data_IF_712322056279
#
_entry.id   IF_712322056279
#
_cell.length_a   1.000
_cell.length_b   1.000
_cell.length_c   1.000
_cell.angle_alpha   90.00
_cell.angle_beta   90.00
_cell.angle_gamma   90.00
#
_symmetry.space_group_name_H-M   'P 1'
#
loop_
_entity.id
_entity.type
_entity.pdbx_description
1 polymer ?
#
# COMPACT_ATOMS: atom_id res chain seq x y z
N UNK A 1 -58.23 -79.65 -47.64
CA UNK A 1 -58.00 -79.86 -46.02
C UNK A 1 -58.07 -78.54 -45.59
N UNK A 2 -57.90 -78.14 -44.40
CA UNK A 2 -58.02 -77.14 -43.87
C UNK A 2 -57.55 -76.67 -42.77
N UNK A 3 -56.51 -75.34 -42.62
CA UNK A 3 -55.73 -75.45 -41.78
C UNK A 3 -56.14 -74.60 -40.52
N UNK A 4 -56.12 -75.29 -39.40
CA UNK A 4 -56.34 -75.39 -38.09
C UNK A 4 -55.21 -74.32 -37.82
N UNK A 5 -56.44 -72.62 -36.12
CA UNK A 5 -55.55 -72.33 -36.00
C UNK A 5 -54.72 -72.96 -34.74
N UNK A 6 -53.48 -72.87 -35.39
CA UNK A 6 -52.41 -72.91 -34.21
C UNK A 6 -51.05 -71.81 -34.46
N UNK A 7 -50.44 -71.74 -33.42
CA UNK A 7 -49.23 -71.23 -33.14
C UNK A 7 -48.47 -71.93 -33.95
N UNK A 8 -47.35 -71.75 -34.79
CA UNK A 8 -46.36 -72.96 -35.79
C UNK A 8 -44.87 -73.23 -34.75
N UNK A 9 -45.36 -72.97 -33.67
CA UNK A 9 -43.91 -73.21 -32.89
C UNK A 9 -44.08 -73.87 -31.71
N UNK A 10 -42.93 -74.40 -31.51
CA UNK A 10 -42.82 -75.82 -30.77
C UNK A 10 -41.69 -75.60 -29.84
N UNK A 11 -41.54 -75.45 -28.66
CA UNK A 11 -40.15 -75.16 -27.89
C UNK A 11 -40.05 -76.24 -26.59
N UNK A 12 -38.86 -76.80 -27.07
CA UNK A 12 -38.22 -78.01 -26.02
C UNK A 12 -36.89 -77.61 -25.06
N UNK A 13 -36.42 -78.51 -24.54
CA UNK A 13 -35.13 -78.39 -23.84
C UNK A 13 -34.47 -79.50 -24.11
N UNK A 14 -33.14 -79.63 -24.69
CA UNK A 14 -32.29 -80.64 -24.80
C UNK A 14 -32.00 -81.10 -23.74
N UNK A 15 -31.33 -82.37 -23.56
CA UNK A 15 -31.23 -83.10 -22.27
C UNK A 15 -29.61 -83.79 -22.42
N UNK A 16 -28.94 -83.34 -23.76
CA UNK A 16 -27.67 -84.00 -23.72
C UNK A 16 -27.45 -85.30 -24.67
N UNK A 17 -28.64 -85.90 -24.55
CA UNK A 17 -28.73 -87.33 -25.19
C UNK A 17 -30.19 -87.35 -26.39
N UNK A 18 -31.43 -86.90 -26.03
CA UNK A 18 -31.65 -87.01 -27.04
C UNK A 18 -31.88 -86.45 -28.70
N UNK A 19 -32.37 -87.34 -29.58
CA UNK A 19 -32.05 -86.27 -30.97
C UNK A 19 -33.40 -86.19 -31.83
N UNK A 20 -34.12 -87.11 -31.10
CA UNK A 20 -35.24 -86.67 -31.44
C UNK A 20 -36.81 -85.39 -30.54
N UNK A 21 -37.48 -84.26 -31.60
CA UNK A 21 -37.99 -83.66 -30.80
C UNK A 21 -39.41 -83.28 -32.01
N UNK A 22 -40.41 -83.47 -31.09
CA UNK A 22 -41.63 -83.37 -31.96
C UNK A 22 -42.33 -81.78 -32.42
N UNK A 23 -43.32 -82.07 -32.97
CA UNK A 23 -43.62 -80.73 -33.82
C UNK A 23 -44.83 -81.32 -34.03
N UNK A 24 -45.77 -79.92 -33.83
CA UNK A 24 -47.23 -80.02 -33.68
C UNK A 24 -47.97 -79.03 -35.14
N UNK A 25 -47.74 -78.45 -35.97
CA UNK A 25 -47.63 -77.97 -37.36
C UNK A 25 -47.67 -78.58 -38.07
N UNK A 26 -48.96 -78.19 -39.15
CA UNK A 26 -48.90 -78.23 -40.72
C UNK A 26 -47.40 -77.78 -41.27
N UNK A 27 -46.27 -78.37 -42.00
CA UNK A 27 -45.37 -78.01 -42.86
C UNK A 27 -45.70 -78.91 -44.19
N UNK A 28 -45.49 -77.90 -45.08
CA UNK A 28 -45.32 -78.58 -46.86
C UNK A 28 -43.93 -79.33 -46.61
N UNK A 29 -43.17 -78.24 -46.70
CA UNK A 29 -41.42 -78.44 -47.18
C UNK A 29 -40.63 -78.16 -46.17
N UNK A 30 -40.02 -78.79 -46.03
CA UNK A 30 -38.46 -78.77 -44.89
C UNK A 30 -38.10 -77.54 -45.06
N UNK A 31 -38.07 -76.65 -46.63
CA UNK A 31 -37.47 -75.09 -46.52
C UNK A 31 -38.36 -73.90 -46.27
N UNK A 32 -39.60 -74.27 -45.81
CA UNK A 32 -40.44 -73.75 -44.67
C UNK A 32 -40.19 -73.94 -43.29
N UNK A 33 -39.28 -74.20 -42.97
CA UNK A 33 -38.77 -75.29 -41.25
C UNK A 33 -36.95 -74.41 -40.97
N UNK A 34 -37.44 -73.95 -39.68
CA UNK A 34 -36.79 -73.71 -39.13
C UNK A 34 -36.32 -73.80 -37.67
N UNK A 35 -35.27 -74.17 -37.37
CA UNK A 35 -35.07 -75.20 -36.06
C UNK A 35 -33.58 -73.94 -35.65
N UNK A 36 -33.95 -73.64 -34.07
CA UNK A 36 -33.06 -72.81 -32.93
C UNK A 36 -32.62 -73.20 -32.58
N UNK A 37 -31.36 -73.42 -32.18
CA UNK A 37 -30.97 -74.01 -30.88
C UNK A 37 -30.23 -72.69 -30.03
N UNK A 38 -30.25 -72.42 -28.84
CA UNK A 38 -30.10 -71.65 -28.14
C UNK A 38 -30.37 -70.07 -28.78
N UNK A 39 -31.38 -69.95 -29.62
CA UNK A 39 -31.53 -68.68 -30.27
C UNK A 39 -30.91 -68.68 -31.80
N UNK A 40 -30.35 -69.49 -31.78
CA UNK A 40 -29.43 -69.38 -33.18
C UNK A 40 -29.81 -70.64 -34.17
N UNK A 41 -29.96 -69.78 -35.67
CA UNK A 41 -30.01 -70.84 -36.66
C UNK A 41 -29.34 -72.22 -37.05
N UNK A 42 -29.94 -73.39 -36.91
CA UNK A 42 -29.42 -74.31 -37.20
C UNK A 42 -29.45 -74.53 -38.68
N UNK A 43 -28.33 -75.15 -39.14
CA UNK A 43 -27.87 -75.38 -41.10
C UNK A 43 -29.07 -76.52 -41.12
N UNK A 44 -29.61 -76.53 -42.08
CA UNK A 44 -30.50 -77.32 -42.50
C UNK A 44 -30.30 -78.76 -42.60
N UNK A 45 -28.57 -79.01 -42.44
CA UNK A 45 -28.18 -80.60 -42.96
C UNK A 45 -28.02 -80.86 -41.66
N UNK A 46 -27.75 -79.93 -40.51
CA UNK A 46 -27.91 -80.78 -39.26
C UNK A 46 -29.02 -81.78 -38.71
N UNK A 47 -30.50 -81.42 -39.27
CA UNK A 47 -31.06 -81.92 -38.86
C UNK A 47 -32.33 -82.68 -39.94
N UNK A 48 -32.91 -83.35 -39.46
CA UNK A 48 -33.99 -84.04 -40.62
C UNK A 48 -35.62 -84.05 -40.29
N UNK A 49 -36.48 -83.50 -41.03
CA UNK A 49 -37.73 -83.26 -40.99
C UNK A 49 -38.71 -84.24 -41.33
N UNK A 50 -39.16 -85.16 -40.31
CA UNK A 50 -40.22 -86.19 -41.33
C UNK A 50 -41.65 -86.02 -40.78
N UNK A 51 -42.93 -86.38 -40.93
CA UNK A 51 -44.25 -85.66 -41.21
C UNK A 51 -44.62 -84.72 -41.91
N UNK A 52 -43.71 -84.51 -42.94
CA UNK A 52 -44.33 -83.14 -43.62
C UNK A 52 -45.75 -83.39 -44.50
N UNK A 53 -46.31 -82.71 -44.48
CA UNK A 53 -47.61 -82.62 -44.81
C UNK A 53 -48.65 -83.14 -44.10
N UNK A 54 -48.42 -83.54 -43.06
CA UNK A 54 -49.12 -84.15 -41.65
C UNK A 54 -49.82 -82.96 -40.93
N UNK A 55 -51.31 -82.55 -41.21
CA UNK A 55 -51.56 -81.45 -39.95
C UNK A 55 -51.17 -81.70 -38.46
N UNK A 56 -51.10 -82.46 -38.08
CA UNK A 56 -50.70 -83.04 -36.30
C UNK A 56 -48.86 -82.91 -36.28
N UNK A 57 -48.04 -82.65 -37.72
CA UNK A 57 -46.83 -82.34 -36.99
C UNK A 57 -46.52 -83.65 -37.64
N UNK A 58 -45.16 -83.98 -36.95
CA UNK A 58 -44.32 -84.75 -37.21
C UNK A 58 -43.02 -84.80 -35.73
N UNK A 59 -41.60 -85.28 -36.60
CA UNK A 59 -40.33 -85.30 -35.72
C UNK A 59 -39.32 -84.60 -36.56
N UNK A 60 -38.45 -84.03 -35.32
CA UNK A 60 -37.13 -83.78 -35.65
C UNK A 60 -36.37 -84.48 -35.64
N UNK A 61 -35.33 -84.77 -36.14
CA UNK A 61 -34.14 -85.37 -35.66
C UNK A 61 -32.51 -84.77 -36.13
N UNK A 62 -31.66 -84.39 -35.13
CA UNK A 62 -30.57 -84.19 -35.02
C UNK A 62 -29.82 -85.08 -35.41
N UNK A 63 -28.62 -84.21 -35.91
CA UNK A 63 -27.47 -85.30 -36.26
C UNK A 63 -26.73 -85.50 -34.88
N UNK A 64 -26.46 -84.28 -33.94
CA UNK A 64 -25.73 -84.44 -32.95
C UNK A 64 -26.70 -83.92 -31.80
N UNK A 65 -26.72 -84.63 -30.84
CA UNK A 65 -28.02 -84.29 -29.76
C UNK A 65 -27.87 -82.72 -29.18
N UNK A 66 -28.98 -82.06 -29.13
CA UNK A 66 -28.89 -80.75 -28.22
C UNK A 66 -27.98 -80.68 -26.64
N UNK A 67 -27.20 -80.19 -26.32
CA UNK A 67 -26.36 -80.26 -25.01
C UNK A 67 -27.66 -80.04 -23.88
N UNK A 68 -27.13 -80.90 -22.73
CA UNK A 68 -27.83 -80.39 -21.84
C UNK A 68 -28.86 -79.00 -21.40
N UNK A 69 -29.78 -78.78 -21.02
CA UNK A 69 -30.58 -77.30 -20.20
C UNK A 69 -30.61 -76.35 -21.81
N UNK A 70 -30.06 -76.25 -23.07
CA UNK A 70 -30.26 -75.76 -24.13
C UNK A 70 -31.73 -75.85 -24.72
N UNK A 71 -32.21 -74.09 -25.17
CA UNK A 71 -33.46 -74.31 -25.90
C UNK A 71 -33.28 -74.73 -27.04
N UNK A 72 -34.19 -75.56 -27.54
CA UNK A 72 -34.54 -75.96 -29.08
C UNK A 72 -35.90 -75.76 -29.53
N UNK A 73 -36.04 -74.94 -30.44
CA UNK A 73 -36.76 -73.99 -30.90
C UNK A 73 -37.13 -74.45 -32.35
N UNK A 74 -38.39 -74.90 -32.57
CA UNK A 74 -39.22 -75.76 -33.70
C UNK A 74 -40.06 -74.70 -34.58
N UNK A 75 -40.10 -74.18 -35.31
CA UNK A 75 -40.77 -73.04 -35.87
C UNK A 75 -40.92 -73.12 -37.26
N UNK A 76 -42.06 -72.84 -37.81
CA UNK A 76 -42.52 -72.51 -38.99
C UNK A 76 -41.81 -71.07 -39.27
N UNK A 77 -41.15 -71.25 -41.11
CA UNK A 77 -40.89 -69.57 -41.61
C UNK A 77 -41.10 -69.90 -42.95
N UNK A 78 -42.49 -70.12 -43.06
CA UNK A 78 -42.90 -69.99 -45.04
C UNK A 78 -42.89 -69.20 -45.94
N UNK A 79 -41.45 -69.74 -47.00
CA UNK A 79 -41.19 -68.54 -47.91
C UNK A 79 -42.06 -67.83 -48.19
N UNK A 80 -42.12 -66.28 -48.46
CA UNK A 80 -43.35 -65.78 -49.07
C UNK A 80 -42.99 -65.51 -51.02
N UNK A 81 -43.42 -66.94 -51.06
CA UNK A 81 -43.57 -67.26 -52.61
C UNK A 81 -44.69 -68.22 -53.22
N UNK A 82 -45.01 -67.77 -54.45
CA UNK A 82 -46.29 -68.52 -55.05
C UNK A 82 -46.00 -68.85 -56.40
N UNK A 83 -45.64 -70.26 -56.46
CA UNK A 83 -45.07 -70.87 -57.17
C UNK A 83 -46.14 -71.76 -58.55
N UNK A 84 -47.45 -71.55 -57.76
CA UNK A 84 -48.82 -72.46 -58.58
C UNK A 84 -48.86 -71.94 -59.33
N UNK A 85 -49.12 -71.98 -60.47
CA UNK A 85 -49.55 -70.85 -62.08
C UNK A 85 -50.81 -72.11 -62.37
N UNK A 86 -52.07 -71.37 -61.94
CA UNK A 86 -53.27 -72.29 -62.85
C UNK A 86 -52.89 -71.68 -64.27
N UNK A 87 -53.74 -72.73 -65.04
CA UNK A 87 -53.64 -73.07 -66.71
C UNK A 87 -55.26 -72.00 -66.82
N UNK A 88 -55.13 -71.55 -68.18
CA UNK A 88 -56.45 -71.06 -68.40
C UNK A 88 -57.27 -71.94 -68.85
N UNK A 89 -58.55 -72.19 -68.65
CA UNK A 89 -58.94 -73.96 -68.66
C UNK A 89 -58.58 -74.74 -68.75
N UNK A 90 -57.32 -74.91 -67.98
CA UNK A 90 -57.32 -76.15 -67.19
C UNK A 90 -58.09 -77.03 -66.40
N UNK A 91 -57.66 -78.36 -65.54
CA UNK A 91 -58.20 -78.82 -64.42
C UNK A 91 -58.18 -78.39 -63.11
N UNK A 92 -59.20 -78.05 -62.42
CA UNK A 92 -59.33 -77.32 -60.85
C UNK A 92 -59.05 -78.54 -60.16
N UNK A 93 -58.08 -78.71 -59.71
CA UNK A 93 -57.70 -80.26 -59.17
C UNK A 93 -57.36 -79.48 -57.70
N UNK A 94 -58.50 -79.95 -56.74
CA UNK A 94 -58.82 -79.40 -55.55
C UNK A 94 -57.45 -79.55 -54.59
N UNK A 95 -57.06 -80.84 -54.92
CA UNK A 95 -55.01 -80.80 -53.67
C UNK A 95 -54.71 -79.63 -53.91
N UNK A 96 -54.41 -79.18 -55.48
CA UNK A 96 -53.37 -78.24 -55.87
C UNK A 96 -53.99 -76.87 -55.06
N UNK A 97 -55.40 -76.59 -55.50
CA UNK A 97 -55.81 -75.25 -54.78
C UNK A 97 -55.77 -75.14 -53.32
N UNK A 98 -56.19 -76.44 -52.70
CA UNK A 98 -56.22 -76.36 -51.15
C UNK A 98 -54.63 -76.37 -50.75
N UNK A 99 -53.69 -76.59 -51.39
CA UNK A 99 -52.06 -76.64 -51.05
C UNK A 99 -52.39 -75.05 -50.92
N UNK A 100 -52.41 -74.48 -52.05
CA UNK A 100 -51.98 -73.10 -52.35
C UNK A 100 -52.79 -72.68 -51.65
N UNK A 101 -54.01 -72.41 -51.33
CA UNK A 101 -54.69 -71.18 -50.09
C UNK A 101 -53.78 -72.06 -48.34
N UNK A 102 -53.72 -73.20 -48.39
CA UNK A 102 -53.35 -73.51 -46.87
C UNK A 102 -52.02 -73.14 -46.61
N UNK A 103 -51.16 -72.98 -47.96
CA UNK A 103 -49.80 -72.30 -47.75
C UNK A 103 -50.02 -70.81 -47.92
N UNK A 104 -50.51 -70.00 -48.33
CA UNK A 104 -51.14 -68.72 -47.78
C UNK A 104 -51.10 -68.47 -46.21
N UNK A 105 -52.46 -69.38 -45.81
CA UNK A 105 -52.57 -69.44 -44.52
C UNK A 105 -51.33 -69.98 -43.10
N UNK A 106 -50.88 -70.96 -43.60
CA UNK A 106 -49.68 -70.57 -42.81
C UNK A 106 -48.70 -69.80 -42.73
N UNK A 107 -48.13 -68.94 -43.95
CA UNK A 107 -47.68 -67.80 -44.01
C UNK A 107 -48.24 -66.67 -43.27
N UNK A 108 -49.51 -66.57 -43.27
CA UNK A 108 -50.08 -65.48 -42.24
C UNK A 108 -50.02 -65.64 -40.56
N UNK A 109 -49.85 -66.95 -40.18
CA UNK A 109 -49.91 -68.13 -39.25
C UNK A 109 -48.18 -67.28 -38.52
N UNK A 110 -47.39 -67.77 -39.86
CA UNK A 110 -46.01 -68.32 -39.17
C UNK A 110 -45.72 -66.33 -39.21
N UNK A 111 -45.80 -65.11 -39.86
CA UNK A 111 -45.96 -63.76 -39.74
C UNK A 111 -46.39 -63.59 -38.22
N UNK A 112 -47.65 -64.26 -37.76
CA UNK A 112 -48.29 -63.60 -36.36
C UNK A 112 -47.45 -63.86 -35.38
N UNK A 113 -46.31 -65.29 -35.14
CA UNK A 113 -45.64 -65.75 -34.53
C UNK A 113 -44.21 -64.10 -34.43
N UNK A 114 -43.77 -63.58 -35.47
CA UNK A 114 -43.04 -62.52 -35.70
C UNK A 114 -43.54 -61.08 -35.01
N UNK A 115 -44.90 -61.01 -35.24
CA UNK A 115 -45.38 -59.81 -34.96
C UNK A 115 -45.49 -59.68 -33.60
N UNK A 116 -45.87 -60.83 -32.83
CA UNK A 116 -45.87 -61.18 -31.26
C UNK A 116 -44.70 -61.01 -30.68
N UNK A 117 -43.77 -61.59 -30.94
CA UNK A 117 -42.32 -61.51 -30.55
C UNK A 117 -41.36 -60.03 -30.82
N UNK A 118 -42.38 -59.16 -31.82
CA UNK A 118 -41.69 -57.72 -31.96
C UNK A 118 -42.36 -56.55 -30.77
N UNK A 119 -41.33 -55.60 -30.70
CA UNK A 119 -41.96 -54.54 -29.37
C UNK A 119 -42.82 -53.50 -30.61
N UNK A 120 -44.54 -53.56 -29.46
CA UNK A 120 -45.38 -52.91 -30.12
C UNK A 120 -46.09 -52.19 -29.33
N UNK A 121 -46.75 -51.16 -30.12
CA UNK A 121 -47.50 -49.52 -29.33
C UNK A 121 -49.13 -50.52 -28.95
N UNK A 122 -49.16 -49.78 -27.69
CA UNK A 122 -51.04 -49.92 -27.75
C UNK A 122 -51.70 -49.73 -28.85
N UNK A 123 -52.75 -50.54 -28.96
CA UNK A 123 -53.56 -50.24 -29.98
C UNK A 123 -54.62 -48.56 -29.92
N UNK A 124 -54.20 -47.88 -30.81
CA UNK A 124 -54.44 -46.44 -31.21
C UNK A 124 -53.31 -45.41 -31.12
N UNK A 125 -52.09 -46.21 -30.63
CA UNK A 125 -51.16 -45.03 -30.60
C UNK A 125 -50.12 -45.26 -32.48
N UNK A 126 -49.71 -43.88 -32.32
CA UNK A 126 -49.14 -43.99 -33.75
C UNK A 126 -47.73 -42.97 -33.38
N UNK A 127 -46.81 -44.05 -34.08
CA UNK A 127 -45.20 -43.23 -33.99
C UNK A 127 -44.44 -43.89 -35.66
N UNK A 128 -43.42 -42.75 -35.41
CA UNK A 128 -42.61 -42.10 -35.91
C UNK A 128 -41.43 -43.26 -36.45
N UNK A 129 -41.11 -43.71 -37.77
CA UNK A 129 -39.82 -44.60 -37.53
C UNK A 129 -38.73 -44.27 -36.76
N UNK A 130 -38.41 -45.75 -36.22
CA UNK A 130 -36.62 -44.85 -35.37
C UNK A 130 -35.66 -44.07 -36.24
N UNK A 131 -34.66 -43.20 -35.13
CA UNK A 131 -33.51 -42.25 -35.80
C UNK A 131 -33.25 -43.50 -37.02
N UNK A 132 -32.37 -42.57 -37.90
CA UNK A 132 -31.08 -42.93 -38.42
C UNK A 132 -29.99 -44.11 -37.58
N UNK A 133 -29.35 -44.82 -38.09
CA UNK A 133 -28.61 -45.64 -37.77
C UNK A 133 -27.35 -45.02 -37.07
N UNK A 134 -26.94 -44.03 -37.60
CA UNK A 134 -25.73 -43.51 -37.03
C UNK A 134 -26.02 -42.41 -35.93
N UNK A 135 -27.38 -42.13 -35.88
CA UNK A 135 -27.96 -41.02 -34.47
C UNK A 135 -27.54 -41.89 -33.40
N UNK A 136 -28.20 -43.51 -33.49
CA UNK A 136 -28.32 -43.92 -32.80
C UNK A 136 -27.78 -45.39 -32.25
N UNK A 137 -26.56 -44.83 -33.12
CA UNK A 137 -25.17 -46.21 -32.62
C UNK A 137 -24.63 -45.98 -31.14
N UNK A 138 -24.81 -47.00 -30.29
CA UNK A 138 -23.99 -46.75 -28.76
C UNK A 138 -25.01 -46.35 -27.75
N UNK A 139 -26.18 -45.95 -28.54
CA UNK A 139 -27.51 -45.37 -27.39
C UNK A 139 -28.54 -46.64 -26.94
N UNK A 140 -29.14 -45.97 -25.73
CA UNK A 140 -30.20 -46.69 -25.44
C UNK A 140 -31.45 -46.34 -26.02
N UNK A 141 -32.28 -47.16 -26.10
CA UNK A 141 -33.52 -46.84 -26.75
C UNK A 141 -34.34 -46.01 -25.50
N UNK A 142 -34.99 -44.66 -25.70
CA UNK A 142 -36.05 -44.37 -24.77
C UNK A 142 -36.84 -43.59 -24.73
N UNK A 143 -37.92 -43.30 -24.19
CA UNK A 143 -38.81 -42.52 -24.90
C UNK A 143 -39.15 -41.40 -23.99
N UNK A 144 -39.24 -40.36 -24.88
CA UNK A 144 -39.28 -38.93 -24.89
C UNK A 144 -40.30 -38.52 -23.75
N UNK A 145 -39.83 -37.68 -22.86
CA UNK A 145 -40.76 -36.98 -21.36
C UNK A 145 -41.93 -36.53 -21.82
N UNK A 146 -42.25 -36.08 -23.32
CA UNK A 146 -43.02 -34.92 -23.29
C UNK A 146 -43.95 -35.46 -24.67
N UNK A 147 -43.15 -36.44 -25.38
CA UNK A 147 -44.01 -36.52 -26.58
C UNK A 147 -44.39 -38.52 -26.83
N UNK A 148 -43.75 -39.36 -25.59
CA UNK A 148 -43.76 -40.67 -25.26
C UNK A 148 -43.20 -41.15 -26.25
N UNK A 149 -42.62 -40.62 -27.86
CA UNK A 149 -42.36 -41.08 -28.90
C UNK A 149 -40.53 -41.82 -28.67
N UNK A 150 -40.39 -43.04 -29.36
CA UNK A 150 -39.17 -43.40 -29.15
C UNK A 150 -37.87 -42.45 -29.70
N UNK A 151 -37.07 -42.65 -28.79
CA UNK A 151 -35.54 -41.71 -29.37
C UNK A 151 -34.33 -42.55 -28.69
N UNK A 152 -33.15 -42.08 -29.07
CA UNK A 152 -32.41 -42.86 -28.57
C UNK A 152 -31.75 -41.75 -27.65
N UNK A 153 -31.13 -42.37 -26.37
CA UNK A 153 -30.74 -41.91 -25.09
C UNK A 153 -29.78 -40.72 -25.87
N UNK A 154 -29.51 -39.54 -25.08
CA UNK A 154 -28.47 -38.55 -24.87
C UNK A 154 -27.16 -39.07 -24.98
N UNK A 155 -26.78 -39.50 -23.90
CA UNK A 155 -25.95 -40.46 -23.42
C UNK A 155 -25.61 -41.82 -24.11
N UNK A 156 -24.33 -42.17 -24.24
CA UNK A 156 -23.47 -43.37 -25.16
C UNK A 156 -24.41 -44.49 -23.46
N UNK A 157 -24.16 -45.54 -23.89
CA UNK A 157 -24.96 -46.65 -22.75
C UNK A 157 -23.67 -47.07 -22.24
N UNK A 158 -22.36 -47.66 -22.80
CA UNK A 158 -21.40 -47.79 -22.41
C UNK A 158 -20.41 -46.76 -21.60
N UNK A 159 -20.71 -45.61 -22.17
CA UNK A 159 -19.73 -44.68 -20.89
C UNK A 159 -20.51 -43.81 -19.77
N UNK A 160 -21.54 -44.28 -19.50
CA UNK A 160 -22.24 -43.72 -19.13
C UNK A 160 -21.69 -43.88 -17.26
N UNK A 161 -20.90 -45.21 -16.59
CA UNK A 161 -20.77 -45.66 -15.74
C UNK A 161 -19.25 -45.01 -15.73
N UNK A 162 -18.26 -45.01 -16.83
CA UNK A 162 -17.47 -44.23 -17.01
C UNK A 162 -17.62 -42.59 -16.56
N UNK A 163 -18.10 -41.70 -16.64
CA UNK A 163 -18.74 -40.53 -16.83
C UNK A 163 -19.24 -40.21 -15.15
N UNK A 164 -19.90 -41.11 -14.86
CA UNK A 164 -20.03 -40.98 -13.15
C UNK A 164 -18.88 -41.42 -12.86
N UNK A 165 -18.07 -42.33 -12.55
CA UNK A 165 -16.89 -42.33 -12.14
C UNK A 165 -16.01 -41.29 -11.78
N UNK A 166 -15.88 -40.67 -13.38
CA UNK A 166 -15.11 -39.13 -13.14
C UNK A 166 -15.71 -37.96 -12.75
N UNK A 167 -17.04 -38.31 -12.72
CA UNK A 167 -17.94 -37.40 -11.64
C UNK A 167 -17.35 -37.26 -10.52
N UNK A 168 -17.22 -38.46 -9.78
CA UNK A 168 -17.07 -38.84 -8.33
C UNK A 168 -15.43 -38.63 -8.17
N UNK A 169 -14.88 -38.68 -8.95
CA UNK A 169 -13.03 -38.98 -8.71
C UNK A 169 -12.68 -36.98 -8.94
N UNK A 170 -13.89 -36.15 -9.71
CA UNK A 170 -13.34 -34.73 -10.04
C UNK A 170 -13.71 -33.75 -8.34
N UNK A 171 -15.10 -34.73 -7.62
CA UNK A 171 -15.79 -34.12 -5.97
C UNK A 171 -14.56 -35.00 -5.30
N UNK A 172 -13.98 -35.84 -5.31
CA UNK A 172 -12.93 -36.15 -4.29
C UNK A 172 -12.00 -35.04 -4.42
N UNK A 173 -11.36 -34.96 -5.99
CA UNK A 173 -10.26 -34.02 -5.43
C UNK A 173 -10.49 -32.94 -4.97
N UNK A 174 -11.57 -32.37 -5.33
CA UNK A 174 -11.89 -30.82 -5.14
C UNK A 174 -12.43 -30.79 -3.41
N UNK A 175 -12.66 -31.85 -3.06
CA UNK A 175 -12.38 -32.01 -1.36
C UNK A 175 -11.00 -32.09 -1.11
N UNK A 176 -10.13 -32.93 -1.56
CA UNK A 176 -8.37 -32.58 -1.57
C UNK A 176 -8.23 -31.17 -1.27
N UNK A 177 -8.32 -30.54 -2.42
CA UNK A 177 -7.94 -28.94 -2.63
C UNK A 177 -8.61 -28.28 -1.60
N UNK A 178 -9.98 -28.27 -1.42
CA UNK A 178 -10.44 -27.76 0.32
C UNK A 178 -9.30 -28.16 0.89
N UNK A 179 -9.41 -28.85 1.53
CA UNK A 179 -8.40 -29.84 2.58
C UNK A 179 -6.74 -29.20 2.67
N UNK A 180 -6.52 -29.19 1.66
CA UNK A 180 -5.12 -28.84 1.88
C UNK A 180 -5.09 -26.92 1.74
N UNK A 181 -5.89 -26.41 1.10
CA UNK A 181 -6.56 -25.40 1.07
C UNK A 181 -6.18 -24.84 2.96
N UNK A 182 -7.13 -24.98 3.35
CA UNK A 182 -7.54 -24.85 4.77
C UNK A 182 -6.33 -25.47 5.21
N UNK A 183 -5.06 -26.30 5.58
CA UNK A 183 -4.40 -26.86 5.96
C UNK A 183 -3.36 -25.56 5.53
N UNK A 184 -2.71 -25.01 4.38
CA UNK A 184 -2.21 -23.98 4.29
C UNK A 184 -2.46 -22.67 5.10
N UNK A 185 -3.95 -22.10 5.12
CA UNK A 185 -4.35 -21.02 5.56
C UNK A 185 -3.55 -21.68 7.16
N UNK A 186 -4.23 -22.69 7.57
CA UNK A 186 -3.81 -22.53 9.17
C UNK A 186 -2.18 -22.48 9.33
N UNK A 187 -1.42 -22.83 8.66
CA UNK A 187 0.16 -22.72 8.51
C UNK A 187 0.62 -21.59 8.21
N UNK A 188 -0.37 -20.97 7.34
CA UNK A 188 0.60 -19.46 6.85
C UNK A 188 -0.28 -18.50 8.03
N UNK A 189 -1.65 -18.59 8.97
CA UNK A 189 -1.29 -18.23 10.40
C UNK A 189 -0.68 -18.13 11.62
N UNK A 190 -0.03 -19.70 11.46
CA UNK A 190 0.68 -20.04 12.41
C UNK A 190 2.39 -19.39 12.25
N UNK A 191 2.77 -19.18 10.63
CA UNK A 191 4.10 -18.56 10.42
C UNK A 191 3.75 -17.11 10.99
N UNK A 192 2.54 -16.42 10.95
CA UNK A 192 2.46 -15.10 10.80
C UNK A 192 2.73 -14.82 12.43
N UNK A 193 1.75 -15.98 13.43
CA UNK A 193 1.82 -15.82 14.90
C UNK A 193 3.95 -15.89 15.30
N UNK A 194 4.16 -16.48 14.83
CA UNK A 194 5.50 -16.92 14.93
C UNK A 194 6.50 -15.86 14.37
N UNK A 195 6.77 -15.15 13.62
CA UNK A 195 6.74 -13.77 12.88
C UNK A 195 6.54 -12.61 14.12
N UNK A 196 5.32 -12.61 14.46
CA UNK A 196 4.96 -11.80 15.24
C UNK A 196 5.73 -12.00 16.76
N UNK A 197 5.73 -12.81 17.77
CA UNK A 197 7.14 -13.19 18.64
C UNK A 197 7.89 -13.32 18.21
N UNK A 198 8.98 -13.13 16.74
CA UNK A 198 9.79 -13.57 16.82
C UNK A 198 10.40 -11.53 16.60
N UNK A 199 9.75 -11.11 15.82
CA UNK A 199 9.76 -9.28 16.28
C UNK A 199 9.71 -8.98 17.56
N UNK A 200 8.35 -9.14 18.28
CA UNK A 200 8.57 -8.94 19.91
C UNK A 200 10.20 -9.31 20.67
N UNK A 201 10.51 -10.48 20.67
CA UNK A 201 11.83 -10.76 21.24
C UNK A 201 12.73 -10.43 20.52
N UNK A 202 13.49 -9.84 19.12
CA UNK A 202 13.93 -8.83 18.68
C UNK A 202 13.89 -7.84 19.28
N UNK A 203 12.52 -6.99 19.35
CA UNK A 203 12.53 -5.37 20.28
C UNK A 203 13.51 -5.53 21.83
N UNK A 204 12.57 -6.83 22.30
CA UNK A 204 12.98 -6.68 23.74
C UNK A 204 14.33 -7.04 24.08
N UNK A 205 15.39 -7.68 23.13
CA UNK A 205 16.71 -8.12 23.13
C UNK A 205 17.54 -6.57 22.84
N UNK A 206 16.92 -5.49 22.30
CA UNK A 206 17.40 -4.19 22.33
C UNK A 206 17.58 -3.47 23.69
N UNK A 207 19.38 -3.39 24.28
CA UNK A 207 19.62 -2.79 25.47
C UNK A 207 19.92 -1.30 24.93
N UNK A 208 19.47 -0.80 25.30
CA UNK A 208 19.26 0.92 25.01
C UNK A 208 20.34 1.55 25.64
N UNK A 209 21.21 0.96 26.75
CA UNK A 209 22.38 1.32 27.50
C UNK A 209 23.51 0.86 26.87
N UNK A 210 23.28 -0.24 26.06
CA UNK A 210 24.61 -0.46 25.20
C UNK A 210 24.56 -0.39 23.98
N UNK A 211 23.51 1.15 23.79
CA UNK A 211 23.69 1.51 22.52
C UNK A 211 23.89 2.37 22.35
N UNK A 212 24.04 3.62 24.13
CA UNK A 212 24.35 4.34 24.07
C UNK A 212 25.80 5.23 23.20
N UNK A 213 25.84 6.33 22.60
CA UNK A 213 26.78 7.20 22.33
C UNK A 213 27.36 7.81 23.88
N UNK A 214 26.76 8.34 24.70
CA UNK A 214 26.99 8.59 25.80
C UNK A 214 26.96 8.16 27.01
N UNK A 215 27.97 8.15 28.08
CA UNK A 215 27.70 6.71 29.01
C UNK A 215 28.21 8.50 30.64
N UNK A 216 27.73 7.88 31.59
CA UNK A 216 27.72 8.56 33.35
C UNK A 216 27.97 7.71 33.89
N UNK A 217 29.48 7.96 34.82
CA UNK A 217 29.87 6.62 35.49
C UNK A 217 30.87 6.91 35.94
N UNK A 218 31.40 6.35 37.19
CA UNK A 218 32.73 6.10 37.58
C UNK A 218 34.15 5.25 36.75
N UNK A 219 33.23 4.54 35.70
CA UNK A 219 33.90 3.50 34.94
C UNK A 219 33.69 3.40 34.06
N UNK A 220 34.74 2.91 33.28
CA UNK A 220 34.37 3.15 31.79
C UNK A 220 33.52 2.42 31.20
N UNK A 221 32.58 2.83 30.10
CA UNK A 221 32.00 1.52 29.47
C UNK A 221 32.51 0.15 28.82
N UNK A 222 32.14 -0.79 28.94
CA UNK A 222 32.64 -2.60 28.96
C UNK A 222 32.20 -2.62 27.05
N UNK A 223 31.32 -2.40 26.41
CA UNK A 223 31.28 -2.03 25.25
C UNK A 223 31.75 -0.73 24.08
N UNK A 224 32.37 -0.58 23.73
CA UNK A 224 33.08 0.90 23.45
C UNK A 224 32.69 0.72 21.67
N UNK A 225 32.66 2.18 21.35
CA UNK A 225 32.52 2.30 19.63
C UNK A 225 33.60 3.71 19.42
N UNK A 226 34.06 4.09 18.26
CA UNK A 226 34.65 4.81 17.91
C UNK A 226 33.80 6.62 18.21
N UNK A 227 34.35 7.54 18.95
CA UNK A 227 33.68 8.83 19.23
C UNK A 227 32.84 8.70 20.17
N UNK A 228 32.21 7.52 20.75
CA UNK A 228 31.78 7.42 22.07
C UNK A 228 32.32 8.26 23.05
N UNK A 229 31.42 9.02 24.26
CA UNK A 229 31.72 9.95 25.43
C UNK A 229 31.66 8.93 26.21
N UNK A 230 32.27 9.27 27.59
CA UNK A 230 32.07 9.24 28.58
C UNK A 230 32.37 10.20 29.90
N UNK A 231 31.51 10.84 30.36
CA UNK A 231 31.51 11.66 31.76
C UNK A 231 31.78 10.66 32.94
N UNK A 232 33.32 10.59 33.13
CA UNK A 232 33.69 10.19 34.08
C UNK A 232 33.17 11.05 35.72
N UNK A 233 31.98 10.48 36.02
CA UNK A 233 31.86 11.03 37.38
C UNK A 233 33.27 10.96 38.56
N UNK A 234 33.80 10.14 38.51
CA UNK A 234 35.27 9.74 39.65
C UNK A 234 36.06 10.81 39.89
N UNK A 235 36.28 11.07 37.99
CA UNK A 235 37.72 12.36 37.86
C UNK A 235 36.97 13.17 37.87
N UNK A 236 35.69 13.86 37.64
CA UNK A 236 35.03 14.94 36.79
C UNK A 236 35.54 15.51 35.72
N UNK A 237 36.03 14.12 34.65
CA UNK A 237 36.15 14.79 33.28
C UNK A 237 35.16 14.24 31.98
N UNK A 238 35.74 15.01 31.08
CA UNK A 238 34.51 14.01 29.92
C UNK A 238 35.74 13.60 29.05
N UNK A 239 35.67 12.26 28.31
CA UNK A 239 36.38 11.24 27.70
C UNK A 239 35.41 11.05 26.57
N UNK A 240 36.40 10.92 25.39
CA UNK A 240 36.41 10.23 24.19
C UNK A 240 36.45 9.23 23.94
N UNK A 241 36.10 8.36 23.23
CA UNK A 241 36.99 7.09 22.48
C UNK A 241 37.44 7.77 21.14
N UNK A 242 38.46 6.87 20.70
CA UNK A 242 39.18 7.54 19.90
C UNK A 242 38.38 7.00 18.29
N UNK A 243 39.38 6.76 16.96
CA UNK A 243 38.75 6.50 16.12
C UNK A 243 39.37 5.05 15.95
N UNK A 244 39.82 5.00 16.54
CA UNK A 244 40.33 3.16 16.06
C UNK A 244 39.63 2.48 17.52
N UNK A 245 38.87 3.03 18.09
CA UNK A 245 38.33 2.46 19.10
C UNK A 245 39.28 1.12 20.08
N UNK A 246 40.46 1.87 20.38
CA UNK A 246 41.41 1.69 21.12
C UNK A 246 41.87 1.98 22.82
N UNK A 247 41.86 3.19 22.44
CA UNK A 247 41.79 4.32 23.31
C UNK A 247 40.75 5.28 23.53
N UNK A 248 40.84 5.73 25.25
CA UNK A 248 40.02 6.68 25.50
C UNK A 248 40.87 8.21 25.95
N UNK A 249 40.43 9.40 25.35
CA UNK A 249 41.20 10.51 25.48
C UNK A 249 40.35 11.86 26.08
N UNK A 250 41.07 12.30 26.90
CA UNK A 250 40.79 13.07 27.54
C UNK A 250 40.31 14.54 27.14
N UNK A 251 38.61 15.26 26.94
CA UNK A 251 38.75 16.01 26.06
C UNK A 251 38.42 17.14 26.79
N UNK A 252 38.03 17.47 28.20
CA UNK A 252 37.99 18.10 29.12
C UNK A 252 37.37 18.06 30.43
N UNK A 253 36.54 18.52 31.20
CA UNK A 253 36.27 18.80 32.12
C UNK A 253 34.77 18.44 32.47
N UNK A 254 33.93 18.04 33.31
CA UNK A 254 32.64 17.49 33.13
C UNK A 254 31.70 18.99 33.54
N UNK A 255 32.72 19.70 34.25
CA UNK A 255 32.03 21.00 34.79
C UNK A 255 32.71 22.70 34.82
N UNK A 256 33.56 22.69 34.02
CA UNK A 256 34.12 23.74 33.62
C UNK A 256 33.61 25.15 33.61
N UNK A 257 33.62 25.74 34.47
CA UNK A 257 33.17 27.13 34.43
C UNK A 257 33.98 28.24 33.21
N UNK A 258 33.15 29.05 32.26
CA UNK A 258 33.88 29.57 31.67
C UNK A 258 34.66 30.87 32.32
N UNK A 259 36.25 30.66 31.80
CA UNK A 259 37.15 31.90 32.77
C UNK A 259 36.60 33.07 32.05
N UNK A 260 35.86 34.09 32.88
CA UNK A 260 36.66 35.64 32.20
C UNK A 260 37.18 36.53 32.67
N UNK A 261 38.68 37.07 31.62
CA UNK A 261 39.11 37.72 32.05
C UNK A 261 39.18 38.93 33.05
N UNK A 262 39.72 39.62 34.26
CA UNK A 262 39.74 40.82 34.45
C UNK A 262 39.78 41.70 33.21
N UNK A 263 38.74 42.84 33.75
CA UNK A 263 38.37 44.06 32.94
C UNK A 263 37.72 43.59 31.52
N UNK A 264 36.85 42.22 31.15
CA UNK A 264 36.36 42.17 30.36
C UNK A 264 35.12 42.82 29.56
N UNK A 265 34.64 44.06 30.57
CA UNK A 265 33.55 45.00 30.73
C UNK A 265 34.39 46.17 29.98
N UNK A 266 34.95 46.45 29.72
CA UNK A 266 36.14 47.62 28.83
C UNK A 266 36.19 47.07 27.28
N UNK A 267 35.95 45.90 27.05
CA UNK A 267 36.61 45.46 25.72
C UNK A 267 35.25 46.22 24.24
N UNK A 268 34.91 46.48 25.08
CA UNK A 268 33.04 46.14 24.09
C UNK A 268 32.65 47.76 23.88
N UNK A 269 33.29 48.52 24.39
CA UNK A 269 33.25 50.24 23.49
C UNK A 269 33.79 50.19 22.54
N UNK A 270 33.15 50.97 21.39
CA UNK A 270 33.82 51.63 20.20
C UNK A 270 34.47 52.50 20.22
N UNK A 271 36.12 52.46 19.53
CA UNK A 271 36.42 53.63 19.69
C UNK A 271 36.01 54.81 18.79
N UNK A 272 36.31 55.80 19.63
CA UNK A 272 35.48 57.51 19.34
C UNK A 272 34.34 57.73 19.99
N UNK A 273 33.86 56.50 20.84
CA UNK A 273 32.47 56.66 21.41
C UNK A 273 32.45 57.22 22.78
N UNK A 274 32.13 58.42 22.96
CA UNK A 274 31.73 59.29 24.37
C UNK A 274 30.54 58.42 24.92
N UNK A 275 30.81 58.00 26.30
CA UNK A 275 30.25 56.78 27.00
C UNK A 275 30.21 58.07 28.28
N UNK A 276 28.96 58.23 29.19
CA UNK A 276 28.84 58.84 30.29
C UNK A 276 28.92 57.39 31.26
N UNK A 277 29.87 57.84 32.48
CA UNK A 277 30.44 56.88 33.49
C UNK A 277 29.61 57.74 34.71
N UNK A 278 28.98 56.69 35.76
CA UNK A 278 28.74 57.06 36.89
C UNK A 278 30.35 57.66 37.56
N UNK A 279 30.42 58.84 38.51
CA UNK A 279 31.28 58.85 39.35
C UNK A 279 32.03 58.17 40.74
N UNK A 280 30.98 57.26 40.72
CA UNK A 280 31.28 56.17 42.04
C UNK A 280 31.88 54.74 41.29
N UNK A 281 31.53 54.80 39.67
CA UNK A 281 32.32 53.48 39.10
C UNK A 281 33.61 53.26 39.12
N UNK A 282 34.47 52.11 38.95
CA UNK A 282 35.75 52.22 38.34
C UNK A 282 36.06 53.12 37.36
N UNK A 283 37.39 53.55 37.12
CA UNK A 283 38.03 53.72 36.08
C UNK A 283 38.37 52.82 35.04
N UNK A 284 38.21 52.79 33.78
CA UNK A 284 38.96 51.36 32.84
C UNK A 284 40.59 51.81 33.03
N UNK A 285 41.28 51.05 33.48
CA UNK A 285 42.28 50.71 33.44
C UNK A 285 43.29 51.59 32.28
N UNK A 286 44.41 51.90 32.95
CA UNK A 286 45.19 52.46 31.85
C UNK A 286 46.57 52.11 30.99
N UNK A 287 46.80 50.47 31.82
CA UNK A 287 47.91 49.29 31.07
C UNK A 287 47.51 48.37 30.63
N UNK A 288 45.92 48.52 29.67
CA UNK A 288 45.43 47.67 29.19
C UNK A 288 46.25 47.48 28.14
N UNK A 289 46.38 46.35 27.29
CA UNK A 289 47.35 46.86 25.70
C UNK A 289 45.79 46.28 24.95
N UNK A 290 44.85 45.90 25.21
CA UNK A 290 43.64 45.79 24.56
C UNK A 290 42.58 46.86 24.26
N UNK A 291 42.64 47.94 25.03
CA UNK A 291 42.19 49.01 24.95
C UNK A 291 42.66 50.43 25.88
N UNK A 292 42.41 51.39 25.67
CA UNK A 292 42.78 52.55 26.13
C UNK A 292 41.29 53.76 26.20
N UNK A 293 41.61 54.47 27.28
CA UNK A 293 40.03 55.70 27.40
C UNK A 293 41.32 56.80 27.96
N UNK A 294 40.77 57.83 27.60
CA UNK A 294 40.95 58.75 28.09
C UNK A 294 39.66 59.84 28.63
N UNK A 295 39.66 60.38 29.61
CA UNK A 295 39.03 61.46 30.50
C UNK A 295 39.05 62.48 29.53
N UNK A 296 37.40 63.18 29.31
CA UNK A 296 37.37 64.27 28.34
C UNK A 296 37.17 65.53 29.31
N UNK A 297 38.19 65.86 30.11
CA UNK A 297 38.23 66.79 31.12
C UNK A 297 39.44 67.63 31.00
N UNK A 298 39.74 68.70 30.64
CA UNK A 298 41.06 69.40 31.01
C UNK A 298 41.76 69.07 32.36
N UNK A 299 43.42 69.74 31.95
CA UNK A 299 44.31 69.18 33.28
C UNK A 299 44.11 68.56 33.68
N UNK A 300 44.09 66.98 32.86
CA UNK A 300 44.18 65.60 33.19
C UNK A 300 45.30 65.03 32.50
N UNK A 301 45.99 65.84 31.92
CA UNK A 301 47.58 64.93 30.76
C UNK A 301 48.60 65.29 31.95
N UNK A 302 48.72 65.74 32.56
CA UNK A 302 49.53 66.50 33.39
C UNK A 302 50.48 64.61 34.27
N UNK A 303 51.57 64.53 35.05
CA UNK A 303 51.97 63.83 35.72
C UNK A 303 51.45 62.89 36.71
N UNK A 304 50.83 61.57 36.47
CA UNK A 304 49.95 60.92 37.26
C UNK A 304 48.48 61.06 36.80
N UNK A 305 48.43 61.82 35.81
CA UNK A 305 47.21 61.93 36.11
C UNK A 305 46.47 61.01 34.61
N UNK A 306 44.47 60.74 34.76
CA UNK A 306 44.36 59.36 33.71
C UNK A 306 44.85 59.66 32.63
N UNK A 307 45.04 61.09 31.72
CA UNK A 307 45.35 61.44 30.21
C UNK A 307 46.89 61.41 30.12
N UNK A 308 47.55 60.90 31.18
CA UNK A 308 49.29 61.30 31.06
C UNK A 308 50.06 60.52 29.62
N UNK A 309 50.50 61.83 29.15
CA UNK A 309 51.00 60.41 27.72
C UNK A 309 50.08 60.16 27.01
N UNK A 310 48.73 60.89 26.55
CA UNK A 310 47.85 60.05 25.88
C UNK A 310 47.32 61.33 25.16
N UNK A 311 46.84 62.56 25.36
CA UNK A 311 47.20 64.04 24.66
C UNK A 311 47.69 64.97 24.92
N UNK A 312 48.09 65.89 24.21
CA UNK A 312 49.00 67.11 23.68
C UNK A 312 47.66 68.17 23.19
N UNK A 313 48.47 69.15 22.97
CA UNK A 313 48.08 70.31 22.52
C UNK A 313 46.57 70.92 23.35
N UNK A 314 46.64 70.89 24.66
CA UNK A 314 45.06 70.78 25.47
C UNK A 314 45.11 72.44 25.61
N UNK A 315 43.83 72.95 24.71
CA UNK A 315 43.48 74.38 25.41
C UNK A 315 42.16 74.89 26.08
N UNK A 316 41.98 75.82 26.97
CA UNK A 316 40.98 75.77 27.43
C UNK A 316 40.61 77.42 26.62
N UNK A 317 39.41 78.04 26.34
CA UNK A 317 39.37 79.31 25.94
C UNK A 317 38.20 79.88 26.20
N UNK A 318 37.61 81.22 26.02
CA UNK A 318 36.55 81.51 26.20
C UNK A 318 35.52 82.14 27.82
N UNK A 319 34.52 82.04 27.52
CA UNK A 319 33.60 82.31 29.09
C UNK A 319 32.55 81.96 28.74
N UNK A 320 31.36 81.28 30.12
CA UNK A 320 30.51 81.08 29.97
C UNK A 320 29.61 82.01 28.93
N UNK A 321 29.05 81.38 27.94
CA UNK A 321 28.48 80.23 27.72
C UNK A 321 29.11 79.97 26.71
N UNK A 322 30.29 79.85 26.21
CA UNK A 322 30.81 79.76 25.06
C UNK A 322 32.56 79.56 25.52
N UNK A 323 32.23 78.19 26.45
CA UNK A 323 33.67 77.65 26.72
C UNK A 323 33.71 76.90 25.07
N UNK A 324 35.50 76.54 24.99
CA UNK A 324 35.78 75.95 24.33
C UNK A 324 37.19 75.09 24.98
N UNK A 325 37.03 74.26 24.76
CA UNK A 325 37.88 73.03 25.80
C UNK A 325 38.41 71.82 24.44
N UNK A 326 39.76 71.57 24.14
CA UNK A 326 40.30 70.89 23.20
C UNK A 326 41.44 70.33 23.79
N UNK A 327 41.72 68.96 23.07
CA UNK A 327 43.07 68.32 22.96
C UNK A 327 43.15 67.64 22.02
N UNK A 328 44.24 67.60 21.65
CA UNK A 328 45.09 66.39 20.54
C UNK A 328 45.03 65.04 20.71
N UNK A 329 44.78 63.95 20.27
CA UNK A 329 45.00 62.48 20.85
C UNK A 329 46.53 62.43 20.30
N UNK A 330 47.45 61.84 21.31
CA UNK A 330 48.79 61.83 21.26
C UNK A 330 49.19 60.10 21.70
N UNK A 331 48.57 59.19 20.95
CA UNK A 331 48.62 57.57 21.43
C UNK A 331 49.23 56.80 19.59
N UNK A 332 50.36 56.14 19.79
CA UNK A 332 51.05 55.56 18.24
C UNK A 332 50.03 54.39 18.52
N UNK A 333 49.07 53.82 17.33
CA UNK A 333 48.57 52.79 17.38
C UNK A 333 47.15 53.05 17.70
N UNK A 334 46.69 54.05 18.04
CA UNK A 334 45.58 54.90 18.05
C UNK A 334 44.57 55.20 16.87
N UNK A 335 43.82 54.81 16.38
CA UNK A 335 43.06 55.26 14.89
C UNK A 335 42.34 56.73 14.75
N UNK A 336 43.06 57.39 16.24
CA UNK A 336 42.37 58.53 16.76
C UNK A 336 43.50 59.50 16.73
N UNK A 337 44.58 59.16 16.64
CA UNK A 337 45.98 59.33 16.97
C UNK A 337 46.17 60.84 16.02
N UNK A 338 46.53 61.85 16.26
CA UNK A 338 46.22 63.15 16.05
C UNK A 338 45.08 63.53 15.89
N UNK A 339 44.20 63.44 16.07
CA UNK A 339 42.60 64.03 15.71
C UNK A 339 42.56 64.93 17.35
N UNK A 340 41.51 66.39 16.92
CA UNK A 340 41.23 66.42 17.77
C UNK A 340 39.98 66.39 18.75
N UNK A 341 40.12 66.13 19.91
CA UNK A 341 38.71 65.69 20.21
C UNK A 341 38.39 67.16 21.56
N UNK A 342 37.52 67.10 22.06
CA UNK A 342 36.21 68.24 22.84
C UNK A 342 36.54 67.27 23.77
N UNK A 343 36.81 68.33 25.26
CA UNK A 343 37.01 67.58 26.48
C UNK A 343 35.58 68.79 27.18
N UNK A 344 34.67 67.38 27.11
CA UNK A 344 33.17 68.33 26.65
C UNK A 344 33.16 68.07 28.65
N UNK A 345 33.90 67.51 29.16
CA UNK A 345 33.27 67.53 31.05
C UNK A 345 34.06 68.74 31.11
N UNK A 346 34.72 69.78 30.43
CA UNK A 346 35.47 71.07 30.77
C UNK A 346 34.61 72.17 30.01
N UNK A 347 34.33 72.34 28.91
CA UNK A 347 33.41 72.66 28.29
C UNK A 347 32.08 72.79 28.53
N UNK A 348 31.46 72.15 29.32
CA UNK A 348 30.00 71.74 29.37
C UNK A 348 28.91 71.73 28.65
N UNK A 349 29.35 71.46 27.02
CA UNK A 349 28.59 71.39 26.17
C UNK A 349 27.75 70.35 26.12
N UNK A 350 26.48 70.61 25.45
CA UNK A 350 25.40 69.65 25.36
C UNK A 350 25.69 69.05 23.83
N UNK A 351 25.94 67.43 23.55
CA UNK A 351 25.54 67.02 22.53
C UNK A 351 24.41 66.89 21.79
N UNK A 352 24.57 67.32 20.95
CA UNK A 352 23.32 67.58 19.74
C UNK A 352 23.89 67.22 18.75
N UNK A 353 22.99 66.59 17.50
CA UNK A 353 23.33 66.34 16.02
C UNK A 353 23.25 67.68 15.41
N UNK A 354 24.84 67.52 14.54
CA UNK A 354 24.15 68.49 13.04
C UNK A 354 23.61 67.89 12.13
N UNK A 355 23.39 69.08 11.33
CA UNK A 355 22.79 68.94 10.10
C UNK A 355 23.48 68.40 8.88
N UNK A 356 25.23 67.83 9.64
CA UNK A 356 26.05 67.36 9.25
C UNK A 356 27.46 67.19 9.61
N UNK A 357 28.45 66.42 9.25
CA UNK A 357 29.56 66.38 9.66
C UNK A 357 30.54 67.78 9.52
N UNK A 358 30.43 68.45 10.32
CA UNK A 358 30.81 70.24 10.17
C UNK A 358 31.13 70.74 10.99
N UNK A 359 31.51 72.12 11.30
CA UNK A 359 32.19 72.75 12.18
C UNK A 359 31.15 73.02 12.99
N UNK A 360 31.75 72.74 14.86
CA UNK A 360 31.01 72.85 15.44
C UNK A 360 30.06 74.17 15.86
N UNK A 361 28.73 74.13 15.90
CA UNK A 361 27.83 75.35 15.98
C UNK A 361 27.72 75.73 17.64
N UNK A 362 28.14 77.11 17.72
CA UNK A 362 28.20 77.85 19.22
C UNK A 362 26.68 78.00 19.26
N UNK A 363 26.13 78.50 20.76
CA UNK A 363 24.72 78.54 21.03
C UNK A 363 25.06 80.17 21.09
N UNK A 364 23.44 80.46 19.98
CA UNK A 364 22.85 81.64 19.44
C UNK A 364 22.44 82.39 20.67
N UNK A 365 22.49 81.92 22.17
CA UNK A 365 21.77 82.62 23.03
C UNK A 365 22.61 83.10 24.10
N UNK A 366 23.53 83.65 22.89
CA UNK A 366 24.73 85.21 23.98
C UNK A 366 23.67 86.04 24.67
N UNK A 367 22.54 86.50 24.36
CA UNK A 367 21.71 87.63 24.61
C UNK A 367 20.39 87.48 23.58
N UNK A 368 19.17 87.34 24.84
CA UNK A 368 17.84 87.93 23.75
C UNK A 368 17.27 89.51 24.99
N UNK A 369 16.47 90.18 23.85
CA UNK A 369 16.35 91.55 24.44
C UNK A 369 14.80 91.44 24.35
N UNK A 370 13.80 92.18 24.84
CA UNK A 370 12.76 92.46 24.87
C UNK A 370 12.26 94.04 24.61
N UNK A 371 11.54 94.02 23.31
CA UNK A 371 11.28 95.25 23.17
C UNK A 371 10.01 96.34 23.93
N UNK A 372 10.30 97.13 24.89
CA UNK A 372 9.34 97.58 25.49
C UNK A 372 8.57 98.56 24.41
N UNK A 373 7.17 98.56 23.95
CA UNK A 373 6.89 99.74 23.34
C UNK A 373 6.40 100.63 24.30
N UNK A 374 6.95 102.06 23.56
CA UNK A 374 6.61 103.10 24.40
C UNK A 374 5.31 103.68 24.49
N UNK A 375 4.56 103.88 25.72
CA UNK A 375 3.30 104.61 25.80
C UNK A 375 3.42 106.46 25.79
N UNK A 376 2.94 107.40 24.70
CA UNK A 376 3.35 108.81 25.08
C UNK A 376 2.62 109.28 25.47
N UNK A 377 2.58 109.77 26.72
CA UNK A 377 1.97 110.82 28.23
C UNK A 377 2.30 111.98 27.23
N UNK A 378 1.11 112.64 26.53
CA UNK A 378 2.02 113.74 25.87
C UNK A 378 1.40 115.09 26.89
N UNK A 379 2.63 115.96 27.44
CA UNK A 379 2.77 117.01 27.87
C UNK A 379 2.97 118.24 27.30
N UNK A 380 1.77 119.18 27.75
CA UNK A 380 1.52 120.49 27.14
C UNK A 380 2.02 121.49 28.17
N UNK A 381 2.88 121.92 27.73
CA UNK A 381 3.73 122.87 28.51
C UNK A 381 2.93 124.36 28.56
N UNK A 382 3.33 125.45 29.46
CA UNK A 382 3.63 126.75 29.66
C UNK A 382 3.82 127.30 30.59
N UNK A 383 4.99 127.96 30.89
CA UNK A 383 5.68 128.39 31.91
C UNK A 383 6.60 127.97 32.53
N UNK A 384 8.02 128.14 32.49
CA UNK A 384 9.26 127.75 33.67
C UNK A 384 9.82 126.48 33.62
N UNK A 385 10.64 126.14 32.68
CA UNK A 385 11.69 125.33 32.80
C UNK A 385 11.55 124.28 33.96
N UNK A 386 11.48 122.70 33.39
CA UNK A 386 11.66 121.93 34.33
C UNK A 386 12.40 120.60 32.96
N UNK A 387 13.65 120.72 33.76
CA UNK A 387 14.30 119.69 33.03
C UNK A 387 14.35 117.94 33.09
N UNK A 388 13.54 117.71 31.91
CA UNK A 388 13.34 116.17 32.03
C UNK A 388 14.56 115.13 32.04
N UNK A 389 14.92 114.88 33.40
CA UNK A 389 15.79 113.84 33.40
C UNK A 389 15.42 112.51 32.73
N UNK A 390 15.62 111.75 31.62
CA UNK A 390 15.81 110.99 31.14
C UNK A 390 16.22 109.99 31.93
N UNK A 391 16.13 108.98 32.80
CA UNK A 391 17.07 107.83 33.58
C UNK A 391 16.70 106.94 32.96
N UNK A 392 18.25 106.55 31.54
CA UNK A 392 17.99 105.23 31.43
C UNK A 392 18.16 104.61 32.43
N UNK A 393 17.10 103.32 32.81
CA UNK A 393 17.11 102.33 33.45
C UNK A 393 17.89 101.48 32.63
N UNK A 394 19.31 101.48 32.90
CA UNK A 394 20.45 100.42 32.79
C UNK A 394 19.22 98.90 32.68
N UNK A 395 18.90 98.16 31.97
CA UNK A 395 18.17 96.94 32.46
C UNK A 395 19.95 96.57 32.36
N UNK A 396 20.27 95.81 33.07
CA UNK A 396 21.31 95.15 34.04
C UNK A 396 21.34 94.02 32.97
N UNK A 397 22.41 93.14 32.65
CA UNK A 397 22.01 91.64 31.62
C UNK A 397 21.52 91.03 32.94
N UNK A 398 19.98 90.80 32.16
CA UNK A 398 18.96 90.13 33.38
C UNK A 398 19.21 88.50 33.00
N UNK A 399 20.55 87.91 32.68
CA UNK A 399 19.96 86.46 32.71
C UNK A 399 21.87 85.92 33.55
N UNK A 400 20.99 85.92 34.61
CA UNK A 400 21.84 84.97 35.66
C UNK A 400 21.55 83.72 35.78
N UNK A 401 21.92 83.17 37.00
CA UNK A 401 21.91 81.62 36.66
C UNK A 401 20.78 80.60 36.73
N UNK A 402 19.67 81.30 36.49
CA UNK A 402 18.47 80.65 35.84
C UNK A 402 18.24 80.30 34.62
N UNK A 403 19.59 80.22 33.79
CA UNK A 403 19.07 79.63 32.70
C UNK A 403 20.25 78.02 32.17
N UNK A 404 20.41 77.45 33.23
CA UNK A 404 21.10 76.62 33.36
C UNK A 404 19.83 75.25 33.48
N UNK A 405 20.54 74.29 32.48
CA UNK A 405 19.55 72.66 32.65
C UNK A 405 19.67 72.37 34.47
N UNK A 406 19.10 70.96 34.57
CA UNK A 406 19.11 70.45 35.86
C UNK A 406 20.90 69.27 35.14
N UNK A 407 21.54 69.38 36.08
CA UNK A 407 22.81 68.39 35.34
C UNK A 407 22.93 67.36 36.19
N UNK A 408 23.00 66.14 35.65
CA UNK A 408 23.58 65.12 36.20
C UNK A 408 24.88 64.31 36.40
N UNK A 409 25.51 64.21 37.42
CA UNK A 409 27.02 64.17 37.53
C UNK A 409 27.22 63.14 36.96
N UNK A 410 28.30 62.86 35.73
CA UNK A 410 28.66 61.73 34.68
C UNK A 410 30.15 62.05 34.11
N UNK A 411 31.42 61.53 34.51
CA UNK A 411 32.03 61.87 33.68
C UNK A 411 32.19 60.99 32.39
N UNK A 412 32.03 61.86 31.68
CA UNK A 412 32.54 61.13 30.03
C UNK A 412 33.86 60.88 29.82
N UNK A 413 34.13 59.46 29.06
CA UNK A 413 35.32 58.95 28.46
C UNK A 413 35.10 59.05 27.32
N UNK A 414 36.01 58.41 26.77
CA UNK A 414 36.32 58.01 25.23
C UNK A 414 36.98 57.32 24.61
N UNK A 415 37.13 56.23 23.86
CA UNK A 415 38.01 54.95 23.82
C UNK A 415 38.48 55.63 22.42
N UNK A 416 40.20 54.97 22.90
CA UNK A 416 41.13 55.55 21.62
C UNK A 416 41.60 54.74 21.17
N UNK A 417 41.71 53.52 21.86
CA UNK A 417 42.47 52.35 21.50
C UNK A 417 42.08 50.92 21.83
#
# INVERSE_FOLDING_TARGET
MTVPAKIPADTHVGNGVTTQFAYSFLCFDKVDFKVFIDLVLVDPSEYTVDGLGNPNGGMVTFTTPPANGVSVILRLDVVLDRQTNYQYEGDFLSPVVNRDFDRLWLSQQSQQVDLNAAVRFPPGESVSFLPAVNTRKGKALVFDPVTGAPKPSLDDYDDQAANAAASAAAADQAKQDAQTAAGNSSAAANAAAQSAIDAANAAASVDPQGLSTDHYGPTAPSTTWPGMTWADSGTNTLWRRNAADDAWVIEGDLFAAPVYPDAAQWLGGRIGEEFPLHPNAPLPPTDNPSFRYVILTAGLDGSGDYNEGVLTDETVTGSDPTITATAVVSLVGSPMDGQTIDLINTSRVFLRPGPAAGPIVDSQNLSHSHGKGAIPYGAYQSGGGAYSYMSPTSTDPSGGDEARPRYIPRVYLMRIL
#
